data_IF_815352429274
#
_entry.id   IF_815352429274
#
_cell.length_a   1.000
_cell.length_b   1.000
_cell.length_c   1.000
_cell.angle_alpha   90.00
_cell.angle_beta   90.00
_cell.angle_gamma   90.00
#
_symmetry.space_group_name_H-M   'P 1'
#
loop_
_entity.id
_entity.type
_entity.pdbx_description
1 polymer ?
#
# COMPACT_ATOMS: atom_id res chain seq x y z
N UNK A 1 -11.40 -8.74 4.96
CA UNK A 1 -10.25 -8.24 5.83
C UNK A 1 -9.30 -7.21 5.42
N UNK A 2 -8.96 -6.33 6.19
CA UNK A 2 -8.57 -4.68 5.48
C UNK A 2 -7.52 -4.22 6.19
N UNK A 3 -6.74 -5.87 6.74
CA UNK A 3 -5.38 -5.32 7.74
C UNK A 3 -5.38 -7.32 8.48
N UNK A 4 -4.07 -7.37 8.67
CA UNK A 4 -3.47 -8.75 9.00
C UNK A 4 -3.84 -9.09 10.55
N UNK A 5 -4.93 -8.44 11.10
CA UNK A 5 -5.12 -8.77 12.53
C UNK A 5 -5.57 -10.53 13.11
N UNK A 6 -6.44 -11.25 11.59
CA UNK A 6 -6.83 -12.50 11.30
C UNK A 6 -5.25 -13.32 12.16
N UNK A 7 -3.56 -12.87 11.73
CA UNK A 7 -2.86 -13.90 12.12
C UNK A 7 -1.75 -13.09 12.62
N UNK A 8 -1.94 -11.57 13.04
CA UNK A 8 -1.19 -11.09 13.30
C UNK A 8 -1.46 -9.56 14.58
N UNK A 9 -1.66 -10.27 16.07
CA UNK A 9 -2.46 -9.09 16.60
C UNK A 9 -1.92 -7.56 16.50
N UNK A 10 -0.68 -6.99 15.90
CA UNK A 10 -0.17 -5.38 15.98
C UNK A 10 -0.48 -5.27 14.42
N UNK A 11 -1.65 -5.93 13.86
CA UNK A 11 -2.05 -5.62 12.37
C UNK A 11 -1.31 -5.68 11.42
N UNK A 12 -0.03 -5.05 11.77
CA UNK A 12 0.85 -4.89 10.54
C UNK A 12 1.77 -5.84 9.86
N UNK A 13 2.20 -7.03 10.86
CA UNK A 13 3.08 -8.16 10.33
C UNK A 13 4.33 -7.22 10.13
N UNK A 14 4.64 -6.32 11.19
CA UNK A 14 5.64 -5.53 10.74
C UNK A 14 6.39 -5.52 12.49
N UNK A 15 7.49 -5.77 12.95
CA UNK A 15 8.03 -5.48 14.12
C UNK A 15 8.36 -3.93 14.51
N UNK A 16 8.01 -3.66 15.76
CA UNK A 16 8.40 -1.93 16.28
C UNK A 16 10.10 -1.24 15.38
N UNK A 17 10.64 -2.22 14.67
CA UNK A 17 12.05 -1.62 14.70
C UNK A 17 12.03 -1.93 13.20
N UNK A 18 10.72 -2.00 12.24
CA UNK A 18 10.04 -1.25 11.08
C UNK A 18 10.64 -3.20 10.05
N UNK A 19 10.78 -3.85 11.00
CA UNK A 19 11.31 -5.30 10.00
C UNK A 19 9.90 -6.14 9.31
N UNK A 20 9.60 -6.42 8.22
CA UNK A 20 8.50 -7.65 8.30
C UNK A 20 8.46 -8.64 9.23
N UNK A 21 7.87 -8.99 10.02
CA UNK A 21 7.27 -9.85 10.58
C UNK A 21 6.35 -10.79 10.86
N UNK A 22 6.52 -12.39 10.18
CA UNK A 22 5.30 -13.17 10.28
C UNK A 22 5.66 -14.07 11.13
N UNK A 23 6.07 -14.14 12.32
CA UNK A 23 5.76 -15.14 13.47
C UNK A 23 5.04 -15.34 14.52
N UNK A 24 3.60 -14.47 14.26
CA UNK A 24 2.65 -14.76 14.52
C UNK A 24 1.40 -15.77 13.89
N UNK A 25 1.48 -15.60 12.87
CA UNK A 25 0.71 -16.54 11.84
C UNK A 25 0.66 -17.97 12.69
N UNK A 26 -0.53 -18.47 11.94
CA UNK A 26 -0.69 -19.63 12.51
C UNK A 26 -1.06 -19.53 14.04
N UNK A 27 -1.42 -19.02 14.74
CA UNK A 27 -1.71 -18.99 15.98
C UNK A 27 -0.58 -18.76 17.19
N UNK A 28 0.11 -18.24 16.90
CA UNK A 28 1.60 -18.37 17.38
C UNK A 28 1.70 -17.02 18.26
N UNK A 29 0.56 -16.46 18.69
CA UNK A 29 0.01 -14.91 18.74
C UNK A 29 1.41 -14.32 20.05
N UNK A 30 1.71 -15.44 20.87
CA UNK A 30 2.95 -14.84 22.32
C UNK A 30 3.95 -14.12 21.58
N UNK A 31 4.64 -14.61 20.52
CA UNK A 31 5.60 -14.07 19.60
C UNK A 31 5.33 -12.22 19.49
N UNK A 32 4.16 -12.31 19.49
CA UNK A 32 4.00 -10.23 20.23
C UNK A 32 4.12 -10.06 20.89
N UNK A 33 4.09 -10.83 21.94
CA UNK A 33 4.59 -10.19 23.33
C UNK A 33 6.08 -10.11 23.33
N UNK A 34 6.73 -11.25 23.06
CA UNK A 34 8.12 -11.43 23.04
C UNK A 34 8.82 -10.00 22.18
N UNK A 35 8.18 -9.47 20.92
CA UNK A 35 8.69 -8.44 20.19
C UNK A 35 8.25 -7.22 20.81
N UNK A 36 7.29 -7.08 21.33
CA UNK A 36 6.62 -5.83 22.07
C UNK A 36 6.16 -5.11 20.83
N UNK A 37 5.20 -5.72 19.82
CA UNK A 37 5.17 -5.78 18.76
C UNK A 37 3.33 -3.95 18.57
N UNK A 38 2.99 -3.80 20.30
CA UNK A 38 2.23 -3.45 20.06
C UNK A 38 2.55 -1.81 20.89
N UNK A 39 2.90 -0.94 20.20
CA UNK A 39 2.95 0.51 20.75
C UNK A 39 4.37 0.24 20.93
N UNK A 40 5.19 -0.54 21.11
CA UNK A 40 6.83 -0.74 21.38
C UNK A 40 6.54 -1.23 23.37
N UNK A 41 5.23 -1.38 23.53
CA UNK A 41 5.03 -2.05 25.11
C UNK A 41 4.67 -3.16 25.31
N UNK A 42 5.76 -4.16 25.76
CA UNK A 42 5.25 -4.86 26.54
C UNK A 42 3.94 -5.12 27.16
N UNK A 43 3.84 -4.26 28.25
CA UNK A 43 1.73 -4.44 28.90
C UNK A 43 1.16 -4.70 27.53
N UNK A 44 1.16 -3.92 26.57
CA UNK A 44 -0.43 -3.86 25.41
C UNK A 44 0.22 -4.98 24.49
N UNK A 45 1.57 -5.32 24.60
CA UNK A 45 1.91 -6.32 23.32
C UNK A 45 1.74 -7.96 24.56
N UNK A 46 1.21 -8.24 25.53
CA UNK A 46 1.00 -9.38 26.41
C UNK A 46 -0.45 -9.48 26.28
N UNK A 47 -0.76 -7.89 26.13
CA UNK A 47 -2.38 -8.46 26.23
C UNK A 47 -3.35 -8.71 24.67
N UNK A 48 -2.62 -8.09 23.41
CA UNK A 48 -2.83 -8.78 22.27
C UNK A 48 -2.69 -10.17 22.19
N UNK A 49 -1.19 -10.38 22.34
CA UNK A 49 -1.04 -11.81 22.83
C UNK A 49 -1.94 -12.35 23.17
N UNK A 50 -2.48 -12.35 24.43
CA UNK A 50 -3.29 -13.10 25.41
C UNK A 50 -5.04 -13.57 24.57
N UNK A 51 -5.57 -11.96 24.45
CA UNK A 51 -6.40 -12.14 23.31
C UNK A 51 -5.90 -12.85 22.05
N UNK A 52 -5.39 -13.02 21.56
CA UNK A 52 -5.35 -13.60 20.17
C UNK A 52 -5.03 -15.37 20.78
N UNK A 53 -4.07 -15.93 21.59
CA UNK A 53 -4.64 -17.00 22.30
C UNK A 53 -5.81 -17.68 22.06
N UNK A 54 -6.52 -16.28 23.06
CA UNK A 54 -7.43 -17.07 23.65
C UNK A 54 -8.69 -17.70 22.65
N UNK A 55 -8.75 -16.14 21.23
CA UNK A 55 -9.52 -16.47 20.37
C UNK A 55 -9.56 -18.00 19.52
N UNK A 56 -7.83 -18.27 19.43
CA UNK A 56 -7.73 -18.79 18.89
C UNK A 56 -8.28 -20.50 19.74
N UNK A 57 -7.76 -20.51 21.06
CA UNK A 57 -7.77 -21.24 21.68
C UNK A 57 -9.37 -22.26 22.06
N UNK A 58 -10.35 -21.01 21.57
CA UNK A 58 -11.81 -21.21 21.74
C UNK A 58 -12.16 -21.74 19.94
N UNK A 59 -11.28 -21.66 19.48
CA UNK A 59 -11.82 -22.23 17.88
C UNK A 59 -12.57 -21.50 17.44
N UNK A 60 -12.85 -20.17 17.61
CA UNK A 60 -14.15 -18.93 17.01
C UNK A 60 -13.52 -19.16 15.47
N UNK A 61 -12.57 -18.66 15.24
CA UNK A 61 -12.16 -18.85 13.76
C UNK A 61 -12.82 -19.59 12.58
N UNK A 62 -13.10 -20.75 13.30
CA UNK A 62 -13.67 -22.00 12.81
C UNK A 62 -15.15 -21.54 12.21
N UNK A 63 -15.67 -20.86 12.50
CA UNK A 63 -17.36 -19.74 12.41
C UNK A 63 -17.23 -19.40 11.23
N UNK A 64 -15.67 -18.38 11.18
CA UNK A 64 -15.94 -18.02 9.10
C UNK A 64 -16.01 -18.92 8.11
N UNK A 65 -16.89 -18.71 7.96
CA UNK A 65 -17.08 -19.38 6.06
C UNK A 65 -15.77 -18.72 5.11
N UNK A 66 -15.88 -17.40 4.81
CA UNK A 66 -15.12 -16.83 4.35
C UNK A 66 -14.52 -15.86 4.48
N UNK A 67 -13.33 -15.39 4.06
CA UNK A 67 -12.58 -14.56 4.41
C UNK A 67 -12.06 -13.54 3.16
N UNK A 68 -12.80 -12.55 2.66
CA UNK A 68 -12.48 -11.72 1.55
C UNK A 68 -11.43 -10.87 2.04
N UNK A 69 -9.99 -10.92 1.15
CA UNK A 69 -9.19 -10.42 0.71
C UNK A 69 -8.58 -9.40 -0.48
N UNK A 70 -8.65 -8.15 -0.17
CA UNK A 70 -8.22 -7.13 -1.11
C UNK A 70 -7.28 -7.78 -2.39
N UNK A 71 -6.17 -8.94 -1.71
CA UNK A 71 -5.21 -9.29 -2.55
C UNK A 71 -4.74 -10.65 -2.31
N UNK A 72 -4.55 -11.19 -4.01
CA UNK A 72 -3.76 -12.20 -3.35
C UNK A 72 -2.68 -12.70 -2.67
N UNK A 73 -1.78 -11.25 -2.35
CA UNK A 73 -1.11 -11.55 -1.55
C UNK A 73 -1.63 -11.62 -0.29
N UNK A 74 -2.45 -10.78 0.22
CA UNK A 74 -3.40 -11.04 1.71
C UNK A 74 -3.76 -12.43 1.68
N UNK A 75 -4.38 -12.69 0.87
CA UNK A 75 -4.84 -14.29 0.84
C UNK A 75 -3.54 -15.24 1.51
N UNK A 76 -2.47 -15.18 1.18
CA UNK A 76 -1.64 -15.84 0.79
C UNK A 76 -1.08 -15.86 2.21
N UNK A 77 -0.77 -14.68 3.03
CA UNK A 77 -0.55 -14.47 3.85
C UNK A 77 -2.02 -15.08 5.30
N UNK A 78 -2.93 -14.60 5.36
CA UNK A 78 -3.95 -15.54 5.90
C UNK A 78 -4.37 -16.71 6.19
N UNK A 79 -4.10 -17.20 4.70
CA UNK A 79 -3.80 -19.03 4.38
C UNK A 79 -2.57 -19.47 5.27
N UNK A 80 -1.30 -18.42 5.63
CA UNK A 80 -0.54 -19.37 7.07
C UNK A 80 -1.06 -19.99 7.99
N UNK A 81 -2.50 -19.52 8.46
CA UNK A 81 -3.09 -20.32 9.40
C UNK A 81 -3.91 -21.24 8.95
N UNK A 82 -3.98 -22.16 9.27
CA UNK A 82 -4.36 -23.79 8.98
C UNK A 82 -5.95 -23.14 8.97
N UNK A 83 -6.51 -22.64 9.91
CA UNK A 83 -8.04 -22.89 10.05
C UNK A 83 -8.69 -21.75 8.78
N UNK A 84 -8.01 -20.91 8.06
CA UNK A 84 -8.12 -20.45 7.00
C UNK A 84 -8.01 -20.30 5.73
N UNK A 85 -7.33 -21.86 5.31
CA UNK A 85 -6.92 -22.60 4.28
C UNK A 85 -8.71 -22.73 3.87
N UNK A 86 -8.42 -22.41 2.48
CA UNK A 86 -9.54 -22.71 1.32
C UNK A 86 -10.99 -22.04 2.05
N UNK A 87 -10.20 -20.84 2.86
CA UNK A 87 -12.03 -20.51 3.15
C UNK A 87 -11.60 -18.56 2.81
N UNK A 88 -10.40 -18.29 2.02
CA UNK A 88 -9.94 -16.73 1.57
C UNK A 88 -10.60 -16.84 -0.13
N UNK A 89 -11.30 -15.78 -0.18
CA UNK A 89 -11.36 -15.12 -1.71
C UNK A 89 -10.65 -14.19 -1.57
N UNK A 90 -10.52 -13.96 -3.24
CA UNK A 90 -9.68 -12.44 -3.55
C UNK A 90 -11.09 -11.60 -4.29
N UNK A 91 -10.94 -10.49 -3.73
CA UNK A 91 -11.86 -9.47 -3.99
C UNK A 91 -10.67 -8.31 -4.05
N UNK A 92 -10.52 -7.86 -5.46
CA UNK A 92 -9.61 -6.16 -5.14
C UNK A 92 -10.69 -5.15 -4.87
N UNK A 93 -10.17 -4.20 -4.03
CA UNK A 93 -11.26 -2.90 -3.82
C UNK A 93 -11.39 -2.27 -5.22
N UNK A 94 -12.40 -1.43 -5.25
CA UNK A 94 -12.93 -0.62 -6.53
C UNK A 94 -12.09 0.53 -6.40
N UNK A 95 -12.88 1.42 -7.54
CA UNK A 95 -12.08 3.41 -7.68
C UNK A 95 -13.59 3.33 -8.41
N UNK A 96 -14.22 4.90 -7.72
CA UNK A 96 -15.21 5.24 -8.38
C UNK A 96 -15.27 6.09 -9.44
N UNK A 97 -15.70 5.97 -10.67
CA UNK A 97 -15.61 6.64 -11.82
C UNK A 97 -14.74 8.01 -11.72
N UNK A 98 -13.57 7.92 -12.63
CA UNK A 98 -12.55 9.22 -12.28
C UNK A 98 -12.94 9.70 -13.97
N UNK A 99 -13.07 10.95 -13.95
CA UNK A 99 -12.53 11.96 -14.65
C UNK A 99 -11.24 11.57 -15.64
N UNK A 100 -11.33 11.01 -16.77
CA UNK A 100 -10.21 10.70 -17.44
C UNK A 100 -9.41 11.86 -18.41
N UNK A 101 -10.34 12.99 -18.53
CA UNK A 101 -9.90 14.14 -19.16
C UNK A 101 -8.64 14.09 -19.04
N UNK A 102 -7.84 14.44 -20.24
CA UNK A 102 -6.25 14.28 -20.42
C UNK A 102 -5.79 15.88 -20.08
N UNK A 103 -4.89 15.68 -19.13
CA UNK A 103 -4.68 16.86 -18.85
C UNK A 103 -2.90 16.75 -19.14
N UNK A 104 -2.14 18.39 -19.02
CA UNK A 104 -0.80 18.03 -19.48
C UNK A 104 0.26 18.00 -18.23
N UNK A 105 0.97 17.27 -18.45
CA UNK A 105 1.99 16.59 -17.47
C UNK A 105 2.67 17.98 -16.71
N UNK A 106 2.90 17.53 -15.69
CA UNK A 106 4.10 18.73 -15.45
C UNK A 106 5.59 18.22 -14.56
N UNK A 107 6.29 18.57 -14.75
CA UNK A 107 7.58 17.94 -14.13
C UNK A 107 8.05 17.68 -12.95
N UNK A 108 6.59 16.87 -12.03
CA UNK A 108 7.16 16.35 -10.44
C UNK A 108 6.68 15.29 -10.46
N UNK A 109 7.26 14.46 -9.19
CA UNK A 109 7.07 13.44 -8.76
C UNK A 109 6.49 13.58 -7.27
N UNK A 110 4.87 12.68 -7.47
CA UNK A 110 4.30 13.09 -6.41
C UNK A 110 3.85 11.71 -5.54
N UNK A 111 4.27 12.62 -4.19
CA UNK A 111 3.81 11.10 -3.39
C UNK A 111 2.12 11.72 -2.45
N UNK A 112 1.41 11.12 -2.09
CA UNK A 112 0.69 11.30 -1.63
C UNK A 112 0.05 10.09 -0.83
N UNK A 113 -0.19 10.70 0.73
CA UNK A 113 -0.53 9.94 1.68
C UNK A 113 -0.32 10.16 3.61
N UNK A 114 0.32 9.15 4.32
CA UNK A 114 0.64 9.41 5.31
C UNK A 114 1.63 9.59 5.51
N UNK A 115 2.50 10.55 6.22
CA UNK A 115 3.97 10.83 6.18
C UNK A 115 4.31 10.00 7.53
N UNK A 116 4.95 8.57 7.20
CA UNK A 116 4.82 7.69 7.87
C UNK A 116 6.30 6.62 7.68
N UNK A 117 7.33 5.98 9.14
CA UNK A 117 8.08 4.97 8.62
C UNK A 117 7.91 4.39 7.11
N UNK A 118 6.70 3.47 7.84
CA UNK A 118 5.98 2.77 6.90
C UNK A 118 5.76 2.78 5.75
N UNK A 119 5.34 3.76 5.47
CA UNK A 119 5.08 4.44 3.99
C UNK A 119 6.36 4.54 3.12
N UNK A 120 7.71 4.47 4.10
CA UNK A 120 8.61 5.12 3.45
C UNK A 120 9.10 6.35 3.09
N UNK A 121 8.52 7.08 3.83
CA UNK A 121 9.10 8.49 4.04
C UNK A 121 11.02 8.47 4.24
N UNK A 122 11.33 7.55 4.22
CA UNK A 122 13.16 7.64 4.58
C UNK A 122 13.39 7.91 2.83
N UNK A 123 12.80 6.73 2.14
CA UNK A 123 13.51 6.51 1.02
C UNK A 123 13.23 7.78 0.18
N UNK A 124 12.06 8.24 0.52
CA UNK A 124 12.49 9.79 -0.12
C UNK A 124 13.19 10.91 0.64
N UNK A 125 13.01 10.77 1.50
CA UNK A 125 13.87 12.09 2.30
C UNK A 125 15.63 11.45 1.79
N UNK A 126 15.94 10.14 1.48
CA UNK A 126 17.51 9.83 1.47
C UNK A 126 17.72 9.99 0.03
N UNK A 127 16.44 10.11 -1.17
CA UNK A 127 16.63 10.46 -2.78
C UNK A 127 16.83 11.91 -3.41
N UNK A 128 17.84 12.38 -2.62
CA UNK A 128 17.98 14.06 -2.36
C UNK A 128 18.20 14.36 -4.34
N UNK A 129 18.64 13.25 -5.14
CA UNK A 129 18.89 13.53 -6.43
C UNK A 129 17.21 13.69 -7.48
N UNK A 130 16.16 14.22 -6.69
CA UNK A 130 15.17 13.55 -7.07
C UNK A 130 13.98 14.63 -6.36
N UNK A 131 13.47 15.66 -7.10
CA UNK A 131 12.47 16.67 -6.51
C UNK A 131 11.20 15.86 -6.57
N UNK A 132 10.76 16.38 -5.40
CA UNK A 132 9.26 16.10 -5.01
C UNK A 132 8.15 16.92 -4.45
N UNK A 133 6.56 16.53 -4.95
CA UNK A 133 5.60 17.30 -3.94
C UNK A 133 5.34 16.28 -3.46
N UNK A 134 4.96 16.17 -1.82
CA UNK A 134 4.34 15.00 -1.13
C UNK A 134 2.94 16.01 -0.69
N UNK A 135 2.17 15.25 -0.79
CA UNK A 135 0.22 15.79 -0.28
C UNK A 135 0.31 14.85 1.08
N UNK A 136 0.37 15.11 1.79
CA UNK A 136 -0.34 14.89 3.57
C UNK A 136 0.07 15.22 4.59
N UNK A 137 0.42 14.52 5.48
CA UNK A 137 0.50 14.74 7.29
C UNK A 137 0.89 13.55 7.84
N UNK A 138 1.93 14.01 8.96
CA UNK A 138 2.04 12.39 9.50
C UNK A 138 3.16 12.34 10.38
N UNK A 139 3.66 11.46 11.44
CA UNK A 139 4.53 11.94 12.56
C UNK A 139 5.89 12.11 11.68
N UNK A 140 6.37 12.19 9.98
CA UNK A 140 7.34 12.19 9.73
C UNK A 140 7.51 13.75 9.30
N UNK A 141 6.48 14.41 9.24
CA UNK A 141 6.08 15.74 8.50
C UNK A 141 7.16 16.83 9.11
N UNK A 142 7.58 17.14 10.45
CA UNK A 142 8.92 17.97 10.38
C UNK A 142 9.75 17.61 9.20
N UNK A 143 10.26 15.86 9.32
CA UNK A 143 11.22 15.69 8.87
C UNK A 143 11.41 16.03 6.84
N UNK A 144 10.08 15.76 6.64
CA UNK A 144 9.63 16.52 5.20
C UNK A 144 10.02 17.93 4.99
N UNK A 145 9.52 18.62 6.23
CA UNK A 145 9.33 19.78 5.81
C UNK A 145 10.88 20.84 5.84
N UNK A 146 12.28 19.80 6.62
CA UNK A 146 13.64 20.04 6.50
C UNK A 146 14.44 19.61 4.94
N UNK A 147 13.67 18.69 4.72
CA UNK A 147 14.19 18.70 3.49
C UNK A 147 14.03 19.10 1.82
N UNK A 148 14.92 19.65 1.53
CA UNK A 148 15.24 20.71 0.88
C UNK A 148 14.67 20.20 -0.86
N UNK A 149 14.46 18.74 -0.86
CA UNK A 149 14.10 18.75 -2.52
C UNK A 149 12.83 18.09 -2.29
N UNK A 150 12.15 18.06 -0.79
CA UNK A 150 10.94 18.06 -0.65
C UNK A 150 9.74 19.26 -0.68
N UNK A 151 9.17 19.01 -1.40
CA UNK A 151 8.08 20.66 -1.30
C UNK A 151 6.61 19.72 -0.63
N UNK A 152 6.48 20.11 0.82
CA UNK A 152 5.30 19.93 1.31
C UNK A 152 3.92 20.48 1.21
N UNK A 153 3.20 20.04 0.64
CA UNK A 153 1.54 20.92 -0.08
C UNK A 153 0.53 20.46 1.14
N UNK A 154 0.99 20.26 2.26
CA UNK A 154 -0.28 19.43 3.02
C UNK A 154 -0.70 18.74 2.70
N UNK A 155 -2.19 18.33 3.52
CA UNK A 155 -2.99 17.32 3.09
C UNK A 155 -3.68 18.23 2.38
N UNK A 156 -4.32 17.19 0.95
CA UNK A 156 -4.82 16.82 0.32
C UNK A 156 -5.67 16.03 0.04
N UNK A 157 -7.41 16.77 -0.42
CA UNK A 157 -8.86 15.89 -0.78
C UNK A 157 -9.45 16.08 -1.50
N UNK A 158 -10.42 15.54 -2.39
CA UNK A 158 -11.05 15.95 -3.18
C UNK A 158 -10.76 16.46 -4.64
N UNK A 159 -10.99 17.49 -5.33
CA UNK A 159 -10.37 17.71 -6.54
C UNK A 159 -9.35 18.85 -6.60
N UNK A 160 -8.51 18.75 -5.46
CA UNK A 160 -7.18 19.51 -5.36
C UNK A 160 -6.18 18.60 -5.40
N UNK A 161 -6.70 17.16 -4.89
CA UNK A 161 -5.43 16.12 -4.52
C UNK A 161 -6.14 15.68 -6.30
N UNK A 162 -7.15 15.28 -6.92
CA UNK A 162 -7.55 14.70 -8.11
C UNK A 162 -6.25 15.59 -9.66
N UNK A 163 -6.47 16.98 -9.07
CA UNK A 163 -5.64 17.51 -10.14
C UNK A 163 -4.05 17.71 -9.75
N UNK A 164 -3.49 17.34 -8.41
CA UNK A 164 -2.13 17.32 -8.40
C UNK A 164 -1.50 15.94 -8.70
N UNK A 165 -2.77 14.80 -8.86
CA UNK A 165 -2.70 13.12 -9.41
C UNK A 165 -2.12 13.42 -11.21
N UNK A 166 -3.58 13.97 -11.52
CA UNK A 166 -3.70 14.25 -12.91
C UNK A 166 -2.34 14.81 -13.57
N UNK A 167 -1.34 15.69 -12.85
CA UNK A 167 -0.42 16.61 -13.46
C UNK A 167 0.74 16.31 -13.16
N UNK A 168 0.99 15.54 -12.26
CA UNK A 168 2.24 14.51 -11.87
C UNK A 168 3.11 13.85 -13.04
N UNK A 169 4.17 14.18 -13.18
CA UNK A 169 4.85 12.96 -14.51
C UNK A 169 4.84 11.35 -13.47
N UNK A 170 4.51 11.43 -12.31
CA UNK A 170 4.56 10.49 -11.77
C UNK A 170 4.37 10.29 -10.42
N UNK A 171 3.50 9.38 -10.00
CA UNK A 171 3.66 9.15 -8.49
C UNK A 171 4.37 7.61 -7.63
N UNK A 172 4.95 8.04 -6.77
CA UNK A 172 5.99 7.44 -6.12
C UNK A 172 5.12 6.91 -4.62
N UNK A 173 5.14 5.48 -4.38
CA UNK A 173 4.73 4.48 -3.65
C UNK A 173 6.05 3.62 -2.46
N UNK A 174 6.60 4.22 -2.05
CA UNK A 174 8.57 3.59 -1.23
C UNK A 174 7.96 2.65 -0.26
N UNK A 175 6.45 2.26 0.00
CA UNK A 175 6.53 1.19 1.29
C UNK A 175 7.32 0.68 1.32
N UNK A 176 7.50 0.01 2.98
CA UNK A 176 8.53 -0.75 3.49
C UNK A 176 7.63 -2.31 4.06
N UNK A 177 6.36 -1.70 3.86
CA UNK A 177 5.74 -2.63 4.98
C UNK A 177 4.76 -3.74 3.93
N UNK A 178 3.29 -4.17 4.56
CA UNK A 178 2.73 -5.18 3.26
C UNK A 178 1.53 -4.49 3.34
N UNK A 179 1.75 -3.59 2.16
CA UNK A 179 0.47 -3.19 1.79
C UNK A 179 -0.69 -3.80 1.27
N UNK A 180 -2.10 -3.70 1.53
CA UNK A 180 -3.15 -4.68 1.05
C UNK A 180 -3.33 -4.46 0.06
N UNK A 181 -4.46 -3.29 -0.56
CA UNK A 181 -4.43 -2.76 -1.92
C UNK A 181 -4.72 -1.48 -1.91
N UNK A 182 -3.47 -0.91 -1.68
CA UNK A 182 -3.29 0.88 -1.85
C UNK A 182 -4.58 1.59 -2.72
N UNK A 183 -5.41 2.16 -2.52
CA UNK A 183 -6.16 3.21 -3.02
C UNK A 183 -5.38 4.24 -3.93
N UNK A 184 -4.45 4.84 -3.14
CA UNK A 184 -3.78 5.55 -3.58
C UNK A 184 -2.97 5.44 -5.08
N UNK A 185 -2.16 3.95 -4.82
CA UNK A 185 -1.92 3.35 -6.64
C UNK A 185 -2.75 3.32 -7.60
N UNK A 186 -4.11 2.80 -6.98
CA UNK A 186 -5.28 2.55 -7.89
C UNK A 186 -5.88 3.89 -8.71
N UNK A 187 -5.80 5.07 -7.74
CA UNK A 187 -6.19 6.27 -8.50
C UNK A 187 -5.00 6.98 -8.76
N UNK A 188 -3.79 6.93 -9.24
CA UNK A 188 -2.65 7.30 -9.69
C UNK A 188 -3.19 6.95 -10.94
N UNK A 189 -3.38 5.74 -11.19
CA UNK A 189 -3.30 4.69 -12.50
C UNK A 189 -4.21 5.08 -13.06
N UNK A 190 -5.60 4.63 -12.26
CA UNK A 190 -7.15 5.67 -12.49
C UNK A 190 -7.00 7.16 -13.24
N UNK A 191 -6.11 7.74 -12.85
CA UNK A 191 -6.30 9.20 -13.71
C UNK A 191 -5.25 9.53 -14.70
N UNK A 192 -4.50 8.08 -14.99
CA UNK A 192 -2.83 8.27 -16.53
C UNK A 192 -1.80 8.65 -15.36
N UNK A 193 -1.68 8.50 -14.25
CA UNK A 193 -0.33 8.59 -13.79
C UNK A 193 0.42 7.79 -13.66
N UNK A 194 1.69 7.15 -13.90
CA UNK A 194 2.25 5.97 -13.85
C UNK A 194 3.00 6.13 -12.44
N UNK A 195 3.04 5.03 -11.87
CA UNK A 195 3.13 4.64 -10.42
C UNK A 195 4.92 4.18 -10.55
N UNK A 196 5.56 4.51 -9.72
CA UNK A 196 6.81 4.12 -9.01
C UNK A 196 6.97 3.43 -7.94
N UNK A 197 6.58 1.97 -7.64
CA UNK A 197 5.88 1.06 -6.53
C UNK A 197 6.98 0.01 -5.76
N UNK A 198 6.56 0.36 -4.35
CA UNK A 198 8.21 -0.81 -4.37
C UNK A 198 7.24 -1.81 -4.09
N UNK A 199 8.02 -3.58 -4.56
CA UNK A 199 7.84 -4.82 -4.70
C UNK A 199 7.22 -5.69 -3.54
N UNK A 200 6.34 -4.84 -2.67
CA UNK A 200 5.92 -5.66 -1.34
C UNK A 200 4.39 -5.09 -1.15
N UNK A 201 4.15 -6.23 -0.60
CA UNK A 201 2.74 -6.93 -0.37
C UNK A 201 1.67 -6.51 -1.54
N UNK A 202 0.40 -6.19 -1.92
CA UNK A 202 -0.75 -5.95 -2.70
C UNK A 202 -0.19 -4.74 -3.61
N UNK A 203 1.53 -4.38 -3.72
CA UNK A 203 1.44 -3.59 -4.92
C UNK A 203 2.01 -3.93 -5.88
N UNK A 204 2.55 -4.95 -6.14
CA UNK A 204 2.57 -5.73 -7.73
C UNK A 204 1.62 -6.32 -8.03
N UNK A 205 0.58 -6.67 -7.82
CA UNK A 205 -0.63 -6.78 -7.87
C UNK A 205 -1.52 -6.09 -8.76
N UNK A 206 -1.12 -4.39 -8.40
CA UNK A 206 -1.72 -2.98 -9.34
C UNK A 206 -1.30 -2.61 -9.98
N UNK A 207 0.33 -2.80 -10.13
CA UNK A 207 1.21 -2.35 -10.75
C UNK A 207 1.51 -3.34 -12.28
N UNK A 208 1.71 -3.08 -13.46
CA UNK A 208 1.74 -3.37 -14.43
C UNK A 208 3.26 -3.41 -15.09
N UNK A 209 4.05 -3.85 -14.45
CA UNK A 209 5.75 -2.99 -14.77
C UNK A 209 5.95 -3.04 -15.82
N UNK A 210 6.67 -2.12 -16.28
CA UNK A 210 7.11 -1.46 -16.87
C UNK A 210 5.93 -0.83 -18.22
N UNK A 211 4.64 -1.00 -17.74
CA UNK A 211 3.65 -0.41 -18.47
C UNK A 211 3.11 0.35 -18.31
N UNK A 212 2.36 0.22 -16.82
CA UNK A 212 2.08 1.64 -16.02
C UNK A 212 2.62 2.05 -15.03
N UNK A 213 3.91 1.57 -15.08
CA UNK A 213 4.78 1.84 -14.14
C UNK A 213 5.85 1.07 -13.98
N UNK A 214 6.80 1.34 -12.75
CA UNK A 214 7.59 0.60 -12.38
C UNK A 214 7.93 -0.16 -11.11
N UNK A 215 8.41 -1.24 -10.64
CA UNK A 215 8.36 -2.11 -9.52
C UNK A 215 10.18 -1.51 -9.07
N UNK A 216 10.07 -1.46 -7.71
CA UNK A 216 11.16 -1.61 -7.09
C UNK A 216 11.80 -2.31 -5.88
N UNK A 217 12.97 -2.47 -5.72
CA UNK A 217 13.09 -3.59 -4.10
C UNK A 217 12.71 -2.49 -3.00
N UNK A 218 11.95 -3.26 -2.19
CA UNK A 218 11.66 -2.07 -1.14
C UNK A 218 12.78 -1.56 -0.47
N UNK A 219 13.45 -0.75 0.27
CA UNK A 219 13.89 0.53 1.10
C UNK A 219 15.21 0.39 0.12
N UNK A 220 15.76 0.10 -1.13
CA UNK A 220 16.64 0.08 -1.82
C UNK A 220 16.53 1.85 -2.51
N UNK A 221 17.20 2.60 -2.04
CA UNK A 221 17.00 4.19 -2.59
C UNK A 221 17.55 3.71 -4.42
N UNK A 222 18.53 3.27 -4.39
CA UNK A 222 18.97 3.59 -5.35
C UNK A 222 18.33 2.73 -6.98
N UNK A 223 18.00 1.61 -6.42
CA UNK A 223 17.18 1.05 -7.55
C UNK A 223 15.52 2.36 -7.56
N UNK A 224 14.94 2.90 -6.50
CA UNK A 224 14.15 3.57 -6.67
C UNK A 224 14.48 4.95 -7.47
N UNK A 225 15.66 5.42 -6.73
CA UNK A 225 16.02 6.64 -7.71
C UNK A 225 16.15 6.12 -9.52
N UNK A 226 16.89 5.29 -9.59
CA UNK A 226 17.13 4.82 -11.06
C UNK A 226 15.29 4.60 -12.21
N UNK A 227 14.57 3.75 -11.54
CA UNK A 227 13.36 3.66 -11.86
C UNK A 227 12.33 5.12 -12.31
N UNK A 228 12.22 6.17 -11.15
CA UNK A 228 11.93 7.74 -11.22
C UNK A 228 12.38 7.68 -12.47
N UNK A 229 13.84 8.34 -12.36
CA UNK A 229 14.94 9.14 -13.57
C UNK A 229 14.78 8.10 -14.92
N UNK A 230 14.73 7.30 -15.06
CA UNK A 230 14.04 5.98 -16.27
C UNK A 230 12.95 6.91 -16.62
N UNK A 231 11.92 6.89 -15.94
CA UNK A 231 10.54 7.35 -16.28
C UNK A 231 10.74 9.02 -16.92
N UNK A 232 11.29 9.52 -15.84
CA UNK A 232 11.47 11.27 -16.14
C UNK A 232 12.27 11.61 -17.49
N UNK A 233 13.51 11.09 -17.79
CA UNK A 233 14.30 10.84 -18.45
C UNK A 233 14.06 10.36 -20.05
N UNK A 234 12.64 9.78 -20.14
CA UNK A 234 12.16 9.32 -21.03
C UNK A 234 10.90 9.82 -21.46
N UNK A 235 10.29 10.75 -22.59
CA UNK A 235 9.30 11.52 -22.17
C UNK A 235 8.12 10.24 -23.42
N UNK A 236 8.94 9.38 -24.27
CA UNK A 236 8.30 8.64 -25.46
C UNK A 236 7.52 7.22 -23.99
N UNK A 237 8.10 6.81 -23.58
CA UNK A 237 7.82 5.86 -22.28
C UNK A 237 7.05 6.59 -21.66
N UNK A 238 7.35 7.50 -20.84
CA UNK A 238 6.17 8.32 -20.11
C UNK A 238 4.79 8.29 -20.63
N UNK A 239 4.60 8.64 -21.61
CA UNK A 239 3.34 8.91 -22.83
C UNK A 239 3.14 7.94 -22.68
N UNK A 240 3.87 6.46 -23.46
CA UNK A 240 3.10 4.97 -23.29
C UNK A 240 2.24 4.48 -21.78
N UNK A 241 3.07 4.91 -20.88
CA UNK A 241 2.89 4.49 -19.77
C UNK A 241 1.54 4.97 -19.07
N UNK A 242 1.65 6.66 -19.96
CA UNK A 242 0.48 7.53 -19.42
C UNK A 242 -0.92 6.43 -20.13
N UNK A 243 -0.75 6.14 -21.02
CA UNK A 243 -1.54 6.08 -22.33
C UNK A 243 -2.60 4.27 -21.69
N UNK A 244 -1.90 3.56 -21.32
CA UNK A 244 -1.65 2.54 -20.59
C UNK A 244 -2.16 2.76 -19.03
N UNK A 245 -1.91 3.53 -18.55
CA UNK A 245 -2.57 3.60 -17.41
C UNK A 245 -4.63 3.94 -17.24
N UNK A 246 -4.18 5.01 -18.26
CA UNK A 246 -5.98 5.07 -19.02
C UNK A 246 -6.53 3.97 -19.21
N UNK A 247 -5.91 3.34 -19.88
CA UNK A 247 -6.54 2.03 -20.58
C UNK A 247 -6.66 1.16 -19.64
N UNK A 248 -6.24 1.12 -18.19
CA UNK A 248 -6.33 -0.03 -17.22
C UNK A 248 -7.37 0.19 -16.52
N UNK A 249 -8.41 -0.92 -16.08
CA UNK A 249 -9.47 -0.97 -15.60
C UNK A 249 -9.44 -1.45 -14.58
N UNK A 250 -9.94 -0.55 -12.85
CA UNK A 250 -10.51 -1.65 -12.07
C UNK A 250 -11.83 -1.44 -11.56
N UNK A 251 -12.60 -2.12 -10.89
CA UNK A 251 -13.95 -2.28 -10.91
C UNK A 251 -14.29 -1.19 -10.02
N UNK A 252 -15.40 -0.99 -10.28
CA UNK A 252 -16.58 0.07 -10.19
C UNK A 252 -17.21 -0.22 -8.61
N UNK A 253 -17.98 0.42 -7.96
CA UNK A 253 -18.53 0.34 -6.92
C UNK A 253 -19.52 -0.71 -7.36
N UNK A 254 -20.26 -0.33 -8.24
CA UNK A 254 -21.43 -1.53 -8.21
C UNK A 254 -21.27 -2.95 -8.63
N UNK A 255 -19.99 -3.32 -9.89
CA UNK A 255 -19.25 -4.36 -10.10
C UNK A 255 -18.84 -5.14 -8.42
N UNK A 256 -18.15 -4.25 -7.85
CA UNK A 256 -17.50 -4.82 -6.43
C UNK A 256 -18.65 -5.68 -5.59
N UNK A 257 -19.85 -4.78 -5.57
CA UNK A 257 -21.18 -4.92 -4.57
C UNK A 257 -21.97 -6.47 -5.32
N UNK A 258 -21.97 -6.35 -6.70
CA UNK A 258 -22.39 -7.36 -7.46
C UNK A 258 -21.47 -8.96 -7.02
N UNK A 259 -20.27 -8.74 -6.92
CA UNK A 259 -19.38 -9.79 -6.99
C UNK A 259 -18.74 -10.05 -5.17
N UNK A 260 -19.75 -9.24 -4.46
CA UNK A 260 -19.31 -9.26 -3.37
C UNK A 260 -21.12 -10.22 -2.89
N UNK A 261 -22.12 -9.99 -3.65
CA UNK A 261 -23.32 -10.96 -3.66
C UNK A 261 -22.88 -12.10 -3.96
N UNK A 262 -22.57 -12.47 -4.94
CA UNK A 262 -22.31 -13.60 -5.47
C UNK A 262 -21.18 -14.56 -4.57
N UNK A 263 -20.26 -14.03 -3.35
CA UNK A 263 -19.84 -14.44 -2.32
C UNK A 263 -20.79 -15.18 -1.56
N UNK A 264 -21.80 -14.10 -0.99
CA UNK A 264 -22.76 -14.56 0.14
C UNK A 264 -23.81 -15.68 -0.31
N UNK A 265 -23.99 -15.36 -1.65
CA UNK A 265 -24.95 -17.00 -1.86
C UNK A 265 -24.27 -17.73 -1.97
#
# INVERSE_FOLDING_TARGET
>A
AHDYQLVCPNHMMMTPSGQICEKCAGGHSINCFKNSCIHSSKLKSIIGAAEGCFWHSKKVYRWIDTVICPTAFMASKINQDPVFRGKTKVLYNFIDKVDKTPVRKEDYVLFFGRFSAEKGMETLIAAKDIDFVCAGSGPMEDAVNHSAHIRNVGFKTGKELEELIKKAACSVYPSIWYENCPFSVMESISYGTPVVGAAIGGIPELIDDGKTGFLFAPGNVKDFSDKVKALLGNKQLALEMHKNCLNKKFMTVDQYCEKLLEIYS
#
